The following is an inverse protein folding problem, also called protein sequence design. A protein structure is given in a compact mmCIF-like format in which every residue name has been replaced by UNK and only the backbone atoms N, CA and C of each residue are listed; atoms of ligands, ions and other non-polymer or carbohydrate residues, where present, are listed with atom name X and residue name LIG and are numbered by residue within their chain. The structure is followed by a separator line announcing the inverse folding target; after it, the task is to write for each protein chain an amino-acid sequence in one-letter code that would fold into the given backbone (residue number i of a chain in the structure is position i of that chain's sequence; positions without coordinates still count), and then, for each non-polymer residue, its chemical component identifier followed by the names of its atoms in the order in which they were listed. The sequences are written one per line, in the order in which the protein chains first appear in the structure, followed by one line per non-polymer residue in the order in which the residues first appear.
data_IF_510570749645
#
_entry.id   IF_510570749645
#
_cell.length_a   1.000
_cell.length_b   1.000
_cell.length_c   1.000
_cell.angle_alpha   90.00
_cell.angle_beta   90.00
_cell.angle_gamma   90.00
#
_symmetry.space_group_name_H-M   'P 1'
#
loop_
_entity.id
_entity.type
_entity.pdbx_description
1 polymer ?
#
# COMPACT_ATOMS: atom_id res chain seq x y z
N UNK A 1 -26.47 7.83 0.53
CA UNK A 1 -26.32 6.21 1.66
C UNK A 1 -25.10 7.00 2.26
N UNK A 2 -25.16 6.21 3.92
CA UNK A 2 -24.10 6.51 4.69
C UNK A 2 -23.06 5.32 4.12
N UNK A 3 -23.57 4.51 3.57
CA UNK A 3 -23.00 2.99 3.31
C UNK A 3 -22.03 3.60 2.51
N UNK A 4 -22.19 4.36 1.30
CA UNK A 4 -20.92 4.16 0.21
C UNK A 4 -19.66 5.22 0.43
N UNK A 5 -20.41 5.76 1.71
CA UNK A 5 -18.76 6.74 2.47
C UNK A 5 -18.00 5.82 2.79
N UNK A 6 -18.54 4.82 3.76
CA UNK A 6 -17.93 4.56 4.77
C UNK A 6 -17.16 2.98 3.43
N UNK A 7 -16.96 2.86 2.12
CA UNK A 7 -16.71 1.97 1.59
C UNK A 7 -15.96 2.69 0.51
N UNK A 8 -16.00 3.99 0.13
CA UNK A 8 -15.09 4.49 -0.50
C UNK A 8 -13.78 4.38 -0.04
N UNK A 9 -12.61 4.08 -1.16
CA UNK A 9 -11.02 4.00 -0.92
C UNK A 9 -10.36 4.45 -1.33
N UNK A 10 -9.60 5.18 -0.64
CA UNK A 10 -8.36 6.13 -1.02
C UNK A 10 -7.02 5.02 -1.53
N UNK A 11 -6.23 5.63 -2.83
CA UNK A 11 -4.73 4.93 -3.41
C UNK A 11 -3.88 6.02 -2.26
N UNK A 12 -3.27 4.72 -1.42
CA UNK A 12 -1.96 4.98 -0.73
C UNK A 12 -1.18 4.36 -1.50
N UNK A 13 0.34 4.97 -1.77
CA UNK A 13 1.58 4.10 -1.95
C UNK A 13 1.56 4.09 -0.14
N UNK A 14 2.43 2.72 -0.41
CA UNK A 14 3.07 2.82 0.95
C UNK A 14 4.42 2.34 0.73
N UNK A 15 5.25 3.18 1.32
CA UNK A 15 6.88 3.12 1.15
C UNK A 15 7.27 2.57 2.46
N UNK A 16 8.02 1.94 2.32
CA UNK A 16 9.15 1.31 3.58
C UNK A 16 10.63 1.18 3.58
N UNK A 17 11.38 1.60 4.46
CA UNK A 17 12.51 1.44 4.82
C UNK A 17 12.69 0.86 6.06
N UNK A 18 13.25 -0.21 5.69
CA UNK A 18 12.98 -1.48 6.88
C UNK A 18 14.94 -1.75 7.36
N UNK A 19 15.09 -1.82 7.79
CA UNK A 19 17.24 -2.14 8.00
C UNK A 19 17.38 -3.44 8.42
N UNK A 20 16.13 -4.22 9.20
CA UNK A 20 16.85 -5.65 9.33
C UNK A 20 15.78 -6.76 8.12
N UNK A 21 16.53 -7.35 7.79
CA UNK A 21 16.14 -8.62 6.37
C UNK A 21 14.78 -8.92 7.00
N UNK A 22 14.63 -9.74 8.25
CA UNK A 22 13.58 -10.53 8.73
C UNK A 22 12.28 -9.95 8.69
N UNK A 23 12.24 -8.48 9.67
CA UNK A 23 11.81 -7.50 9.26
C UNK A 23 10.88 -6.86 8.14
N UNK A 24 11.96 -7.04 7.06
CA UNK A 24 11.56 -6.12 6.20
C UNK A 24 10.59 -7.48 5.16
N UNK A 25 10.61 -8.72 5.66
CA UNK A 25 9.99 -10.01 4.95
C UNK A 25 8.91 -9.23 5.43
N UNK A 26 8.68 -9.27 6.91
CA UNK A 26 7.24 -9.23 7.44
C UNK A 26 6.52 -8.77 6.96
N UNK A 27 6.86 -7.17 6.89
CA UNK A 27 6.22 -6.32 6.41
C UNK A 27 5.64 -6.26 5.05
N UNK A 28 6.71 -6.80 4.18
CA UNK A 28 6.22 -7.07 2.70
C UNK A 28 5.49 -8.03 2.95
N UNK A 29 5.19 -9.13 3.46
CA UNK A 29 4.07 -9.62 3.24
C UNK A 29 2.74 -9.53 4.13
N UNK A 30 3.25 -8.85 4.97
CA UNK A 30 1.53 -7.89 5.43
C UNK A 30 1.23 -7.66 4.59
N UNK A 31 1.51 -6.35 3.73
CA UNK A 31 1.17 -5.28 2.60
C UNK A 31 0.71 -6.12 1.50
N UNK A 32 1.21 -7.60 1.35
CA UNK A 32 0.84 -8.46 0.56
C UNK A 32 -0.95 -8.62 0.49
N UNK A 33 -1.31 -8.47 1.98
CA UNK A 33 -3.26 -8.74 2.19
C UNK A 33 -4.11 -7.36 1.88
N UNK A 34 -2.85 -6.12 1.47
CA UNK A 34 -3.39 -4.95 1.87
C UNK A 34 -3.60 -4.11 0.36
N UNK A 35 -2.88 -4.76 -0.30
CA UNK A 35 -2.37 -4.55 -1.90
C UNK A 35 -1.84 -4.63 -3.11
N UNK A 36 -0.82 -4.20 -3.54
CA UNK A 36 -0.22 -4.47 -4.78
C UNK A 36 1.67 -4.17 -4.80
N UNK A 37 2.48 -4.77 -4.76
CA UNK A 37 3.73 -4.16 -5.04
C UNK A 37 3.96 -3.60 -6.12
N UNK A 38 4.42 -2.38 -6.32
CA UNK A 38 4.70 -1.55 -7.14
C UNK A 38 6.08 -1.34 -7.83
N UNK A 39 6.67 -1.54 -6.72
CA UNK A 39 8.28 -1.38 -6.50
C UNK A 39 8.95 -2.23 -5.43
N UNK A 40 10.05 -2.56 -5.28
CA UNK A 40 10.56 -3.43 -4.42
C UNK A 40 10.06 -2.95 -2.45
N UNK A 41 10.21 -1.98 -2.28
CA UNK A 41 9.66 -1.56 -1.35
C UNK A 41 8.31 -0.55 -1.51
N UNK A 42 7.55 -0.41 -2.36
CA UNK A 42 6.59 0.32 -2.44
C UNK A 42 5.53 -0.46 -2.85
N UNK A 43 4.52 -0.40 -1.96
CA UNK A 43 2.71 -1.37 -2.38
C UNK A 43 2.23 -0.25 -2.80
N UNK A 44 0.79 -0.57 -3.45
CA UNK A 44 0.04 0.56 -4.13
C UNK A 44 -1.28 0.09 -3.09
N UNK A 45 -1.94 0.29 -2.25
CA UNK A 45 -2.94 -0.24 -1.41
C UNK A 45 -4.40 0.61 -1.28
N UNK A 46 -5.24 0.08 -1.92
CA UNK A 46 -6.53 0.98 -2.22
C UNK A 46 -7.53 0.82 -0.17
N UNK A 47 -7.41 1.39 0.10
CA UNK A 47 -7.69 1.44 1.85
C UNK A 47 -8.92 2.41 2.07
N UNK A 48 -9.76 2.04 2.71
CA UNK A 48 -10.59 3.11 3.70
C UNK A 48 -9.93 3.12 4.78
N UNK A 49 -11.23 4.11 5.56
CA UNK A 49 -10.20 4.20 7.09
C UNK A 49 -10.03 2.92 7.78
N UNK A 50 -11.41 1.82 7.84
CA UNK A 50 -10.88 0.83 8.60
C UNK A 50 -10.02 0.00 8.00
N UNK A 51 -10.02 -0.39 6.75
CA UNK A 51 -8.64 -0.68 6.35
C UNK A 51 -7.08 -0.34 6.68
N UNK A 52 -7.15 0.97 6.37
CA UNK A 52 -5.99 1.82 6.95
C UNK A 52 -5.26 1.69 8.62
N UNK A 53 -6.36 1.61 9.10
CA UNK A 53 -6.28 1.64 10.74
C UNK A 53 -5.74 -0.03 11.07
N UNK A 54 -6.77 -0.85 10.14
CA UNK A 54 -5.95 -2.55 10.18
C UNK A 54 -4.81 -2.84 9.98
N UNK A 55 -4.38 -1.91 8.79
CA UNK A 55 -2.88 -1.77 8.08
C UNK A 55 -1.86 -1.91 9.21
N UNK A 56 -2.05 -0.40 9.69
CA UNK A 56 -1.11 0.22 11.08
C UNK A 56 -1.30 -0.74 11.97
N UNK A 57 -2.47 -1.21 12.28
CA UNK A 57 -2.34 -1.99 13.56
C UNK A 57 -1.53 -3.47 13.33
N UNK A 58 -1.67 -4.26 12.27
CA UNK A 58 -0.72 -5.19 11.59
C UNK A 58 1.17 -4.52 11.92
N UNK A 59 1.10 -3.18 11.28
CA UNK A 59 2.60 -3.16 10.96
C UNK A 59 3.06 -2.75 12.37
N UNK A 60 2.27 -2.04 13.43
CA UNK A 60 3.01 -1.39 14.51
C UNK A 60 4.01 -2.20 14.93
N UNK A 61 3.59 -3.72 15.28
CA UNK A 61 4.31 -4.33 15.90
C UNK A 61 5.20 -5.25 15.65
N UNK A 62 5.52 -5.19 14.20
CA UNK A 62 6.61 -5.63 13.25
C UNK A 62 7.58 -4.61 13.18
N UNK A 63 7.72 -3.52 13.42
CA UNK A 63 8.52 -2.25 13.35
C UNK A 63 9.76 -1.97 14.11
N UNK A 64 10.77 -1.72 14.04
CA UNK A 64 11.80 -1.29 14.83
C UNK A 64 11.52 0.18 14.95
N UNK A 65 10.81 1.42 16.13
CA UNK A 65 10.55 1.95 15.61
C UNK A 65 11.79 3.38 16.13
N UNK A 66 12.87 2.53 15.83
CA UNK A 66 14.05 3.47 15.84
C UNK A 66 14.68 3.18 15.01
N UNK A 67 14.74 2.48 13.98
CA UNK A 67 15.62 1.85 12.65
C UNK A 67 14.60 2.39 11.61
N UNK A 68 13.19 1.89 11.55
CA UNK A 68 12.39 1.46 10.43
C UNK A 68 11.48 2.39 10.38
N UNK A 69 11.20 2.80 8.87
CA UNK A 69 10.11 3.74 8.78
C UNK A 69 9.23 3.33 7.68
N UNK A 70 8.07 3.76 7.50
CA UNK A 70 6.76 3.03 6.97
C UNK A 70 5.94 4.50 6.78
N UNK A 71 6.26 5.17 5.17
CA UNK A 71 5.14 6.31 5.05
C UNK A 71 3.78 5.92 3.96
N UNK A 72 2.87 5.95 4.50
CA UNK A 72 1.66 6.40 3.56
C UNK A 72 1.19 7.38 3.22
N UNK A 73 1.08 7.87 1.51
CA UNK A 73 1.02 8.60 0.78
C UNK A 73 -0.51 8.51 0.23
N UNK A 74 -1.56 9.04 0.77
CA UNK A 74 -2.37 9.47 0.05
C UNK A 74 -2.63 10.10 -1.47
N UNK A 75 -3.24 9.44 -2.74
CA UNK A 75 -3.10 9.86 -4.03
C UNK A 75 -4.65 9.69 -4.25
N UNK A 76 -5.59 10.29 -3.17
CA UNK A 76 -7.06 10.52 -3.50
C UNK A 76 -7.98 9.44 -3.54
N UNK A 77 -9.01 9.39 -4.38
CA UNK A 77 -9.60 8.40 -5.12
C UNK A 77 -9.14 7.36 -5.33
N UNK A 78 -9.58 5.69 -5.08
CA UNK A 78 -8.74 5.20 -5.87
C UNK A 78 -9.16 4.55 -7.35
N UNK A 79 -10.32 4.91 -6.68
CA UNK A 79 -11.19 5.06 -8.01
C UNK A 79 -11.06 5.74 -9.44
N UNK A 80 -10.32 6.78 -9.44
CA UNK A 80 -9.54 7.86 -9.86
C UNK A 80 -8.42 7.02 -11.13
N UNK A 81 -8.28 7.63 -12.21
CA UNK A 81 -7.06 6.84 -13.14
C UNK A 81 -5.91 6.93 -12.21
N UNK A 82 -5.48 5.96 -12.18
CA UNK A 82 -4.03 6.26 -11.80
C UNK A 82 -3.01 6.52 -13.10
N UNK A 83 -3.25 6.30 -14.48
CA UNK A 83 -2.15 6.92 -15.22
C UNK A 83 -2.21 8.01 -14.82
N UNK A 84 -3.44 9.04 -14.89
CA UNK A 84 -3.05 10.43 -14.72
C UNK A 84 -2.22 10.96 -13.23
N UNK A 85 -2.40 10.07 -12.66
CA UNK A 85 -1.81 10.69 -11.58
C UNK A 85 -0.10 10.08 -11.35
N UNK A 86 0.00 8.52 -11.73
CA UNK A 86 1.50 7.87 -11.38
C UNK A 86 1.99 8.37 -12.76
N UNK A 87 2.92 8.67 -13.02
CA UNK A 87 3.98 9.03 -14.46
C UNK A 87 5.00 8.11 -13.98
N UNK A 88 5.38 7.48 -15.13
CA UNK A 88 6.71 6.77 -14.87
C UNK A 88 7.45 7.26 -16.17
N UNK A 89 8.90 6.70 -15.64
CA UNK A 89 9.76 6.84 -17.12
C UNK A 89 10.27 5.47 -16.86
N UNK A 90 11.26 4.98 -18.08
CA UNK A 90 11.88 3.76 -18.53
C UNK A 90 10.44 2.64 -18.55
N UNK A 91 10.08 1.67 -18.08
CA UNK A 91 8.88 0.69 -17.76
C UNK A 91 7.84 1.55 -17.32
N UNK A 92 6.78 1.22 -18.48
CA UNK A 92 5.56 1.83 -18.11
C UNK A 92 4.82 1.52 -16.53
N UNK A 93 4.07 2.45 -16.34
CA UNK A 93 3.31 1.83 -14.81
C UNK A 93 2.25 1.04 -15.30
N UNK A 94 2.36 -0.55 -14.69
CA UNK A 94 0.91 -1.18 -14.87
C UNK A 94 0.14 -1.27 -13.68
N UNK A 95 -1.37 -1.20 -13.86
CA UNK A 95 -2.02 -1.58 -12.75
C UNK A 95 -2.10 -2.99 -12.29
N UNK A 96 -2.02 -3.97 -11.59
CA UNK A 96 -1.70 -5.18 -11.66
C UNK A 96 -2.97 -5.52 -10.59
N UNK A 97 -3.34 -6.82 -11.43
CA UNK A 97 -4.28 -7.76 -10.46
C UNK A 97 -3.96 -8.50 -9.86
N UNK A 98 -5.08 -8.47 -8.36
CA UNK A 98 -4.75 -9.43 -7.72
C UNK A 98 -5.06 -10.93 -8.07
N UNK A 99 -5.56 -10.65 -9.07
CA UNK A 99 -6.49 -12.23 -9.21
C UNK A 99 -5.41 -12.58 -10.22
N UNK A 100 -4.69 -12.70 -10.31
CA UNK A 100 -3.45 -13.00 -11.00
C UNK A 100 -3.34 -14.66 -11.06
N UNK A 101 -3.54 -15.39 -11.30
CA UNK A 101 -4.08 -16.65 -11.07
C UNK A 101 -2.98 -17.53 -11.83
N UNK A 102 -2.54 -18.17 -11.90
CA UNK A 102 -2.11 -18.24 -12.53
C UNK A 102 -1.65 -18.80 -12.34
#
# INVERSE_FOLDING_TARGET
MANEVSMSRIRYLVSYDISDPKRLRKVARSLEGFGTRLQYSVFECPLDDLRLAKLKAVLHPLLDHEEDQVLFVSLGPSSSDASLIIEAMGLPYEVRSRVTII
#
